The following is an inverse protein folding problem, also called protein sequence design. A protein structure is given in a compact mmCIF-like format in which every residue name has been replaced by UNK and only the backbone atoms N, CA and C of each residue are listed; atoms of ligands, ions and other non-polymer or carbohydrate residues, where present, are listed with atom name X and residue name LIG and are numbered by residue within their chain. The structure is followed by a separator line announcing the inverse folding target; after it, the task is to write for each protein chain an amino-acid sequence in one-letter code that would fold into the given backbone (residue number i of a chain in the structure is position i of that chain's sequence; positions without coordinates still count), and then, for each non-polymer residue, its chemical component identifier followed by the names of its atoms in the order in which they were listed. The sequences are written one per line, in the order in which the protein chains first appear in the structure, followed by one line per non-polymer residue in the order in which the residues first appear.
data_IF_892907424296
#
_entry.id   IF_892907424296
#
_cell.length_a   1.000
_cell.length_b   1.000
_cell.length_c   1.000
_cell.angle_alpha   90.00
_cell.angle_beta   90.00
_cell.angle_gamma   90.00
#
_symmetry.space_group_name_H-M   'P 1'
#
loop_
_entity.id
_entity.type
_entity.pdbx_description
1 polymer ?
#
# COMPACT_ATOMS: atom_id res chain seq x y z
N UNK A 1 36.75 2.91 -19.11
CA UNK A 1 35.04 3.03 -18.42
C UNK A 1 35.39 3.68 -17.17
N UNK A 2 35.32 4.96 -17.17
CA UNK A 2 35.38 5.52 -15.63
C UNK A 2 34.44 5.10 -14.50
N UNK A 3 34.69 4.23 -13.85
CA UNK A 3 34.47 3.93 -12.48
C UNK A 3 33.47 5.06 -11.60
N UNK A 4 32.24 5.15 -11.90
CA UNK A 4 31.86 6.22 -11.33
C UNK A 4 31.95 6.15 -9.59
N UNK A 5 32.43 7.10 -8.80
CA UNK A 5 32.31 6.80 -7.81
C UNK A 5 31.18 6.84 -6.68
N UNK A 6 30.84 5.90 -6.19
CA UNK A 6 29.24 5.68 -5.49
C UNK A 6 29.81 6.37 -3.64
N UNK A 7 29.06 7.81 -4.09
CA UNK A 7 28.97 8.74 -2.72
C UNK A 7 28.38 8.37 -1.24
N UNK A 8 28.70 8.35 -0.66
CA UNK A 8 27.57 8.79 0.32
C UNK A 8 26.60 9.66 0.84
N UNK A 9 25.69 9.50 0.83
CA UNK A 9 24.36 10.64 0.99
C UNK A 9 23.41 10.34 1.83
N UNK A 10 22.60 11.42 2.63
CA UNK A 10 21.29 11.04 2.69
C UNK A 10 20.24 11.77 1.44
N UNK A 11 18.78 10.93 1.61
CA UNK A 11 18.12 11.18 1.13
C UNK A 11 16.87 11.51 1.61
N UNK A 12 15.42 12.27 1.72
CA UNK A 12 14.42 12.13 2.43
C UNK A 12 12.92 12.11 1.50
N UNK A 13 12.20 12.23 1.98
CA UNK A 13 10.85 11.81 1.26
C UNK A 13 9.82 12.41 2.16
N UNK A 14 9.03 13.27 2.28
CA UNK A 14 7.92 13.42 3.00
C UNK A 14 6.96 12.35 3.37
N UNK A 15 6.88 11.83 4.39
CA UNK A 15 5.90 10.53 4.34
C UNK A 15 4.47 10.74 5.13
N UNK A 16 4.40 11.55 5.69
CA UNK A 16 3.42 12.26 5.93
C UNK A 16 3.32 14.02 6.35
N UNK A 17 2.15 14.86 6.73
CA UNK A 17 2.03 15.78 6.97
C UNK A 17 0.59 15.95 7.77
N UNK A 18 1.08 16.38 9.69
CA UNK A 18 0.13 16.14 10.85
C UNK A 18 0.08 17.52 10.83
N UNK A 19 -0.91 18.06 12.14
CA UNK A 19 -1.55 19.15 12.51
C UNK A 19 -0.35 20.25 12.77
N UNK A 20 0.77 19.24 13.64
CA UNK A 20 2.04 20.27 13.70
C UNK A 20 3.66 20.14 13.46
N UNK A 21 3.70 18.78 13.01
CA UNK A 21 4.85 18.18 12.51
C UNK A 21 4.60 17.40 11.12
N UNK A 22 5.62 17.96 10.34
CA UNK A 22 6.27 17.21 8.94
C UNK A 22 6.87 15.78 9.44
N UNK A 23 6.34 14.62 8.99
CA UNK A 23 6.87 13.52 9.21
C UNK A 23 7.84 12.99 7.54
N UNK A 24 9.70 13.04 7.98
CA UNK A 24 10.23 12.86 6.88
C UNK A 24 10.95 11.38 7.09
N UNK A 25 11.16 10.42 5.91
CA UNK A 25 11.81 9.25 5.94
C UNK A 25 13.12 9.45 5.18
N UNK A 26 13.77 9.75 6.15
CA UNK A 26 15.37 9.96 6.11
C UNK A 26 15.73 8.53 5.63
N UNK A 27 16.60 8.31 4.73
CA UNK A 27 17.14 7.51 3.84
C UNK A 27 18.89 7.41 3.48
N UNK A 28 19.96 6.52 4.85
CA UNK A 28 20.99 6.97 4.86
C UNK A 28 21.55 6.12 3.55
N UNK A 29 22.58 6.34 2.59
CA UNK A 29 23.22 5.56 1.95
C UNK A 29 24.25 5.44 2.18
N UNK A 30 25.37 4.63 1.76
CA UNK A 30 26.90 4.05 1.69
C UNK A 30 27.32 3.63 0.34
N UNK A 31 28.04 3.83 -0.31
CA UNK A 31 28.27 4.08 -1.89
C UNK A 31 26.93 3.24 -2.22
N UNK A 32 25.89 4.16 -2.33
CA UNK A 32 24.70 4.33 -2.88
C UNK A 32 23.81 2.97 -2.51
N UNK A 33 24.12 2.16 -1.40
CA UNK A 33 23.27 1.21 -1.12
C UNK A 33 22.63 1.44 0.31
N UNK A 34 21.12 1.40 0.62
CA UNK A 34 20.95 2.06 1.80
C UNK A 34 20.78 1.16 3.01
N UNK A 35 21.52 1.63 4.02
CA UNK A 35 22.01 1.24 5.51
C UNK A 35 20.82 1.14 6.44
N UNK A 36 20.23 2.23 6.20
CA UNK A 36 19.04 2.49 7.44
C UNK A 36 17.99 3.92 6.67
N UNK A 37 17.13 3.66 7.30
CA UNK A 37 15.94 4.27 6.66
C UNK A 37 14.91 4.51 8.64
N UNK A 38 14.74 6.25 8.74
CA UNK A 38 14.58 6.88 9.79
C UNK A 38 13.55 7.57 9.55
N UNK A 39 12.61 7.74 10.76
CA UNK A 39 11.46 9.06 10.72
C UNK A 39 11.93 9.74 11.14
N UNK A 40 11.89 11.03 10.94
CA UNK A 40 11.71 12.34 11.67
C UNK A 40 10.88 13.22 11.52
N UNK A 41 10.12 13.67 12.94
CA UNK A 41 9.04 14.69 12.71
C UNK A 41 9.58 15.68 13.21
N UNK A 42 9.71 16.62 12.01
CA UNK A 42 10.10 18.22 12.25
C UNK A 42 8.77 18.82 12.39
N UNK A 43 8.47 19.93 13.32
CA UNK A 43 8.38 21.31 13.40
C UNK A 43 7.97 21.95 12.42
N UNK A 44 6.42 22.21 11.64
CA UNK A 44 7.24 22.62 10.26
C UNK A 44 7.17 24.16 10.70
N UNK A 45 7.10 24.89 11.43
CA UNK A 45 6.41 26.32 11.49
C UNK A 45 8.08 26.52 12.43
N UNK A 46 9.14 25.83 13.14
CA UNK A 46 10.12 25.96 13.66
C UNK A 46 11.22 25.32 12.52
N UNK A 47 11.49 24.06 12.36
CA UNK A 47 12.17 23.56 11.77
C UNK A 47 12.73 22.35 12.31
N UNK A 48 12.47 22.58 13.98
CA UNK A 48 13.05 21.58 14.39
C UNK A 48 12.80 20.46 14.50
N UNK A 49 13.20 19.32 14.84
CA UNK A 49 13.23 17.76 15.12
C UNK A 49 12.81 17.97 16.54
N UNK A 50 11.54 16.80 16.43
CA UNK A 50 11.28 16.78 17.71
C UNK A 50 11.23 15.31 18.20
N UNK A 51 11.66 14.89 16.81
CA UNK A 51 12.23 13.15 17.73
C UNK A 51 12.62 12.71 16.26
N UNK A 52 13.18 11.07 16.47
CA UNK A 52 13.80 10.14 15.61
C UNK A 52 13.40 9.05 15.47
N UNK A 53 12.46 8.17 14.61
CA UNK A 53 12.29 7.04 14.96
C UNK A 53 12.90 5.71 13.82
N UNK A 54 13.90 4.93 14.58
CA UNK A 54 14.54 3.93 13.67
C UNK A 54 13.79 3.34 12.75
N UNK A 55 13.18 3.59 11.52
CA UNK A 55 12.17 2.83 10.71
C UNK A 55 12.72 0.98 10.73
N UNK A 56 13.63 0.86 9.58
CA UNK A 56 14.41 0.00 9.27
C UNK A 56 15.81 -0.15 8.99
N UNK A 57 17.00 -1.13 8.77
CA UNK A 57 17.80 -1.40 8.83
C UNK A 57 18.37 -2.34 8.72
N UNK A 58 19.80 -2.45 8.33
CA UNK A 58 20.11 -4.15 7.94
C UNK A 58 20.62 -5.13 9.31
N UNK A 59 19.76 -4.47 10.07
CA UNK A 59 19.36 -6.03 11.26
C UNK A 59 17.91 -6.10 11.34
N UNK A 60 17.24 -5.28 10.88
CA UNK A 60 15.67 -5.60 10.66
C UNK A 60 15.63 -6.80 10.17
N UNK A 61 14.67 -7.64 10.44
CA UNK A 61 13.68 -8.78 10.18
C UNK A 61 13.10 -8.97 8.54
N UNK A 62 12.76 -7.49 8.23
CA UNK A 62 11.60 -7.08 7.33
C UNK A 62 12.12 -5.86 6.25
N UNK A 63 11.78 -5.68 4.95
CA UNK A 63 11.76 -4.83 4.35
C UNK A 63 10.61 -4.40 4.10
N UNK A 64 9.81 -2.97 4.10
CA UNK A 64 8.66 -2.55 4.56
C UNK A 64 8.49 -1.58 3.26
N UNK A 65 7.29 -1.68 3.29
CA UNK A 65 6.88 -0.15 2.39
C UNK A 65 6.12 0.73 3.51
N UNK A 66 6.37 2.06 2.98
CA UNK A 66 5.66 2.75 3.88
C UNK A 66 4.66 3.75 3.63
N UNK A 67 3.36 3.65 4.13
CA UNK A 67 2.31 5.32 3.84
C UNK A 67 2.02 5.38 5.25
N UNK A 68 1.62 6.70 5.37
CA UNK A 68 2.28 7.35 6.94
C UNK A 68 0.74 8.43 7.03
N UNK A 69 0.11 8.33 7.84
CA UNK A 69 -0.71 10.01 7.93
C UNK A 69 -0.66 10.22 9.93
N UNK A 70 -1.07 11.66 10.04
CA UNK A 70 -1.42 11.57 11.76
C UNK A 70 -2.52 11.25 12.39
N UNK A 71 -3.32 10.51 12.47
CA UNK A 71 -4.35 10.22 13.68
C UNK A 71 -4.28 10.16 15.01
N UNK A 72 -4.87 11.26 15.86
CA UNK A 72 -5.22 11.69 17.09
C UNK A 72 -4.12 11.84 17.63
N UNK A 73 -2.82 12.97 16.88
CA UNK A 73 -1.11 12.99 17.25
C UNK A 73 -0.36 11.87 17.39
N UNK A 74 -1.04 10.43 16.55
CA UNK A 74 0.41 9.54 16.76
C UNK A 74 0.11 9.47 14.95
N UNK A 75 1.30 9.02 14.89
CA UNK A 75 1.47 8.72 13.49
C UNK A 75 1.10 7.01 13.25
N UNK A 76 0.61 6.99 12.57
CA UNK A 76 0.05 5.54 11.82
C UNK A 76 1.09 5.68 10.56
N UNK A 77 1.42 4.48 10.36
CA UNK A 77 2.16 3.77 9.08
C UNK A 77 1.25 2.52 9.13
N UNK A 78 1.23 2.29 7.72
CA UNK A 78 0.65 1.09 7.52
C UNK A 78 1.76 0.49 6.42
N UNK A 79 2.02 -0.34 5.43
CA UNK A 79 2.39 -0.69 4.70
C UNK A 79 2.27 -2.78 4.10
N UNK A 80 2.90 -2.94 3.14
CA UNK A 80 3.24 -4.76 2.91
C UNK A 80 4.86 -4.67 3.38
N UNK A 81 5.06 -5.70 3.67
CA UNK A 81 6.84 -6.47 4.34
C UNK A 81 7.37 -7.72 3.13
N UNK A 82 7.84 -8.19 3.16
CA UNK A 82 8.56 -8.55 2.37
C UNK A 82 9.73 -9.50 3.81
N UNK A 83 10.74 -10.42 3.54
CA UNK A 83 11.89 -10.54 4.25
C UNK A 83 12.90 -9.60 3.94
N UNK A 84 13.99 -9.13 4.71
CA UNK A 84 14.68 -8.14 4.67
C UNK A 84 15.89 -8.08 3.38
N UNK A 85 15.73 -7.34 2.70
CA UNK A 85 16.12 -7.09 1.28
C UNK A 85 17.07 -5.70 1.55
N UNK A 86 18.53 -5.78 0.90
CA UNK A 86 19.17 -4.77 0.31
C UNK A 86 18.99 -3.72 0.03
N UNK A 87 17.68 -3.83 -1.46
CA UNK A 87 17.37 -3.09 -2.07
C UNK A 87 16.23 -2.61 -1.50
N UNK A 88 15.22 -2.93 -1.07
CA UNK A 88 13.66 -2.84 -0.64
C UNK A 88 12.90 -4.16 -0.56
N UNK A 89 11.73 -3.67 -0.17
CA UNK A 89 10.48 -4.75 -0.17
C UNK A 89 10.46 -5.22 -1.19
N UNK A 90 10.61 -6.52 -1.43
CA UNK A 90 10.03 -7.37 -2.42
C UNK A 90 8.64 -7.71 -2.50
N UNK A 91 7.82 -7.43 -3.87
CA UNK A 91 6.52 -7.77 -3.82
C UNK A 91 6.27 -9.26 -4.46
N UNK A 92 7.36 -9.71 -5.34
CA UNK A 92 7.34 -11.54 -5.06
C UNK A 92 7.48 -12.13 -4.02
N UNK A 93 7.82 -11.49 -2.14
CA UNK A 93 7.87 -12.66 -1.35
C UNK A 93 6.96 -11.40 -0.42
N UNK A 94 5.84 -10.53 -0.64
CA UNK A 94 5.11 -10.38 0.00
C UNK A 94 4.33 -10.97 1.15
N UNK A 95 4.77 -10.80 2.20
CA UNK A 95 4.08 -12.06 3.75
C UNK A 95 2.54 -11.16 3.70
N UNK A 96 2.42 -10.05 3.59
CA UNK A 96 1.22 -9.46 4.20
C UNK A 96 1.24 -8.18 4.42
N UNK A 97 0.55 -7.34 5.16
CA UNK A 97 0.61 -6.01 6.05
C UNK A 97 1.34 -5.87 7.27
N UNK A 98 1.47 -4.86 7.75
CA UNK A 98 1.96 -4.12 9.22
C UNK A 98 1.53 -3.01 9.41
N UNK A 99 1.22 -2.49 10.74
CA UNK A 99 0.84 -0.97 10.90
C UNK A 99 1.68 -1.25 12.22
N UNK A 100 2.32 -0.11 12.06
CA UNK A 100 3.18 0.59 13.16
C UNK A 100 2.48 1.79 13.40
N UNK A 101 2.31 2.72 14.87
CA UNK A 101 1.64 3.43 15.51
C UNK A 101 3.06 3.97 16.59
N UNK A 102 3.30 5.26 16.05
CA UNK A 102 4.13 5.92 17.10
C UNK A 102 3.40 7.13 18.22
N UNK A 103 3.42 7.23 19.07
CA UNK A 103 2.73 8.71 19.96
C UNK A 103 3.46 9.60 19.50
N UNK A 104 3.39 10.62 20.13
CA UNK A 104 3.78 11.85 19.89
C UNK A 104 4.86 12.36 20.05
N UNK A 105 5.90 11.71 21.19
CA UNK A 105 7.25 11.71 21.37
C UNK A 105 8.18 10.59 20.92
N UNK A 106 7.40 9.54 19.71
CA UNK A 106 8.33 8.26 18.35
C UNK A 106 8.49 7.29 19.18
N UNK A 107 7.63 6.95 20.20
CA UNK A 107 7.72 5.91 20.93
C UNK A 107 6.55 5.13 20.13
N UNK A 108 6.96 3.92 20.26
CA UNK A 108 5.96 2.51 19.56
C UNK A 108 4.92 2.02 20.44
N UNK A 109 3.54 2.70 20.05
CA UNK A 109 2.56 1.90 20.94
C UNK A 109 1.75 0.69 20.23
N UNK A 110 2.35 0.36 19.11
CA UNK A 110 1.88 -0.33 18.45
C UNK A 110 2.50 -1.15 17.07
N UNK A 111 3.05 -2.36 17.18
CA UNK A 111 3.72 -2.76 16.12
C UNK A 111 3.61 -4.30 15.16
N UNK A 112 2.66 -4.19 14.52
CA UNK A 112 1.50 -5.48 14.07
C UNK A 112 2.05 -5.97 12.86
N UNK A 113 1.72 -7.68 12.82
CA UNK A 113 1.89 -7.93 11.18
C UNK A 113 0.90 -9.08 11.10
N UNK A 114 0.10 -8.59 9.94
CA UNK A 114 -1.26 -9.98 9.39
C UNK A 114 -0.68 -10.59 8.10
N UNK A 115 -0.52 -11.40 8.63
CA UNK A 115 0.55 -12.71 7.11
C UNK A 115 -0.95 -12.98 5.94
N UNK A 116 -0.90 -13.14 5.22
CA UNK A 116 -2.14 -14.12 3.99
C UNK A 116 -2.41 -15.05 4.71
N UNK A 117 -1.52 -16.13 5.16
CA UNK A 117 -2.54 -17.29 5.87
C UNK A 117 -3.37 -16.32 6.47
N UNK A 118 -4.16 -15.73 7.41
CA UNK A 118 -4.95 -15.04 7.86
C UNK A 118 -6.06 -15.17 6.81
N UNK A 119 -5.99 -14.78 5.77
CA UNK A 119 -7.26 -15.07 5.03
C UNK A 119 -7.42 -15.91 3.66
N UNK A 120 -7.82 -17.12 4.55
CA UNK A 120 -7.65 -18.45 4.04
C UNK A 120 -8.67 -18.54 2.47
N UNK A 121 -9.40 -17.79 2.64
CA UNK A 121 -10.40 -17.81 1.71
C UNK A 121 -10.40 -17.23 0.32
N UNK A 122 -8.82 -16.10 0.22
CA UNK A 122 -8.89 -15.74 -0.96
C UNK A 122 -7.85 -16.58 -1.82
N UNK A 123 -7.73 -17.81 -1.76
CA UNK A 123 -7.04 -19.05 -2.20
C UNK A 123 -5.25 -18.26 -2.74
N UNK A 124 -4.74 -18.14 -1.54
CA UNK A 124 -3.49 -17.62 -2.19
C UNK A 124 -2.61 -17.68 -1.55
N UNK A 125 -0.86 -18.43 -1.28
CA UNK A 125 -0.03 -19.18 -0.91
C UNK A 125 0.41 -17.40 0.02
N UNK A 126 1.56 -17.87 1.00
CA UNK A 126 1.98 -17.37 1.73
C UNK A 126 2.65 -16.28 1.30
N UNK A 127 2.75 -16.16 0.22
CA UNK A 127 3.75 -15.15 -0.47
C UNK A 127 2.88 -13.99 -1.81
N UNK A 128 1.07 -14.23 -0.77
CA UNK A 128 0.38 -13.52 -1.97
C UNK A 128 -0.08 -13.87 -3.40
N UNK A 129 1.14 -14.78 -3.57
CA UNK A 129 0.45 -14.90 -4.98
C UNK A 129 -0.83 -16.44 -5.44
N UNK A 130 -1.52 -15.95 -6.28
CA UNK A 130 -3.32 -16.82 -7.06
C UNK A 130 -2.69 -17.20 -8.18
N UNK A 131 -3.53 -17.95 -8.45
CA UNK A 131 -3.51 -18.70 -9.76
C UNK A 131 -3.23 -17.96 -10.71
N UNK A 132 -2.91 -18.75 -12.10
CA UNK A 132 -2.26 -18.49 -13.08
C UNK A 132 -1.19 -17.36 -12.88
N UNK A 133 -0.24 -17.35 -11.93
CA UNK A 133 1.31 -16.28 -11.75
C UNK A 133 0.79 -15.16 -11.62
N UNK A 134 -0.74 -14.82 -10.64
CA UNK A 134 -1.50 -13.50 -10.34
C UNK A 134 -0.42 -13.35 -8.98
N UNK A 135 -0.76 -12.41 -8.79
CA UNK A 135 0.16 -11.78 -6.87
C UNK A 135 -0.72 -10.60 -6.22
N UNK A 136 -0.83 -10.69 -5.43
CA UNK A 136 -1.83 -8.91 -4.98
C UNK A 136 -0.75 -8.15 -4.73
N UNK A 137 -1.09 -7.08 -5.49
CA UNK A 137 -0.46 -5.97 -5.50
C UNK A 137 -1.12 -5.12 -4.77
N UNK A 138 -0.09 -4.77 -3.84
CA UNK A 138 -0.79 -2.83 -3.06
C UNK A 138 -1.04 -1.77 -4.06
N UNK A 139 -2.22 -1.21 -3.95
CA UNK A 139 -3.05 -0.31 -4.93
C UNK A 139 -2.98 1.21 -4.22
N UNK A 140 -3.76 1.04 -3.42
CA UNK A 140 -4.00 2.11 -2.18
C UNK A 140 -4.12 1.73 -0.50
N UNK A 141 -3.86 2.73 -0.08
CA UNK A 141 -4.33 2.27 1.90
C UNK A 141 -5.30 3.76 1.72
N UNK A 142 -6.12 2.98 2.59
CA UNK A 142 -6.87 4.10 3.14
C UNK A 142 -7.32 4.33 4.81
N UNK A 143 -7.07 5.45 5.07
CA UNK A 143 -6.80 5.82 6.58
C UNK A 143 -7.91 6.43 7.18
N UNK A 144 -8.63 5.45 7.82
CA UNK A 144 -9.86 6.70 9.17
C UNK A 144 -9.67 7.41 10.14
N UNK A 145 -10.44 8.24 10.21
CA UNK A 145 -10.17 9.09 11.68
C UNK A 145 -10.31 8.41 12.67
N UNK A 146 -10.94 7.60 13.03
CA UNK A 146 -11.33 6.41 14.10
C UNK A 146 -10.16 5.49 14.27
N UNK A 147 -9.16 5.56 13.22
CA UNK A 147 -8.05 4.72 13.01
C UNK A 147 -8.28 3.50 13.07
N UNK A 148 -9.63 2.87 11.88
CA UNK A 148 -9.55 1.90 11.12
C UNK A 148 -8.88 2.20 9.84
N UNK A 149 -8.09 1.19 9.31
CA UNK A 149 -7.86 1.04 7.97
C UNK A 149 -8.49 0.27 7.06
N UNK A 150 -8.57 0.42 5.69
CA UNK A 150 -8.69 -0.30 4.39
C UNK A 150 -7.07 -0.46 3.23
N UNK A 151 -7.13 -1.29 3.56
CA UNK A 151 -6.20 -1.84 2.03
C UNK A 151 -6.84 -2.27 1.10
N UNK A 152 -6.51 -1.70 -0.74
CA UNK A 152 -6.99 -2.47 -1.70
C UNK A 152 -5.52 -3.06 -2.53
N UNK A 153 -5.44 -3.71 -2.75
CA UNK A 153 -4.89 -4.72 -3.95
C UNK A 153 -6.04 -5.05 -5.27
N UNK A 154 -4.88 -5.43 -5.71
CA UNK A 154 -5.41 -5.58 -7.32
C UNK A 154 -4.36 -7.27 -7.45
N UNK A 155 -5.16 -8.24 -8.27
CA UNK A 155 -4.52 -9.17 -8.70
C UNK A 155 -3.46 -8.58 -9.79
N UNK A 156 -2.38 -8.93 -9.83
CA UNK A 156 -0.94 -8.57 -10.93
C UNK A 156 -0.58 -9.07 -11.15
N UNK A 157 -0.49 -9.65 -12.82
CA UNK A 157 0.60 -10.91 -13.43
C UNK A 157 1.77 -9.87 -14.33
N UNK A 158 2.72 -9.82 -13.56
CA UNK A 158 4.01 -9.14 -14.30
C UNK A 158 4.81 -9.38 -15.73
N UNK A 159 4.93 -8.21 -16.66
CA UNK A 159 5.29 -8.90 -17.89
C UNK A 159 6.22 -10.08 -17.81
N UNK A 160 6.16 -10.83 -18.85
CA UNK A 160 7.23 -11.85 -19.11
C UNK A 160 8.26 -11.08 -19.62
N UNK A 161 9.58 -10.57 -18.98
CA UNK A 161 10.55 -10.04 -20.03
C UNK A 161 11.08 -10.92 -20.78
N UNK A 162 10.92 -12.14 -21.33
CA UNK A 162 11.19 -12.69 -22.41
C UNK A 162 10.59 -12.78 -23.62
N UNK A 163 9.73 -11.83 -23.49
CA UNK A 163 8.35 -11.88 -24.65
C UNK A 163 8.00 -10.53 -24.90
N UNK A 164 9.11 -9.88 -26.03
CA UNK A 164 8.85 -8.75 -26.49
C UNK A 164 7.60 -8.13 -26.77
N UNK A 165 7.66 -7.04 -25.80
CA UNK A 165 5.80 -6.12 -25.57
C UNK A 165 5.40 -7.31 -23.95
N UNK A 166 5.48 -8.08 -23.72
CA UNK A 166 4.49 -8.55 -23.01
C UNK A 166 4.10 -7.58 -22.25
N UNK A 167 2.54 -7.03 -21.91
CA UNK A 167 2.00 -6.00 -21.09
C UNK A 167 1.94 -6.84 -19.61
N UNK A 168 1.69 -6.15 -18.74
CA UNK A 168 0.88 -6.59 -17.47
C UNK A 168 -0.09 -6.88 -17.46
N UNK A 169 -0.72 -7.48 -16.79
CA UNK A 169 -2.47 -7.67 -16.71
C UNK A 169 -2.97 -7.46 -15.04
N UNK A 170 -3.96 -7.32 -15.10
CA UNK A 170 -4.84 -7.10 -13.61
C UNK A 170 -5.90 -7.25 -13.96
N UNK A 171 -6.59 -8.38 -12.87
CA UNK A 171 -7.80 -8.36 -12.38
C UNK A 171 -8.82 -8.35 -11.61
N UNK A 172 -9.37 -9.01 -10.71
CA UNK A 172 -9.98 -8.48 -9.51
C UNK A 172 -9.31 -7.37 -8.28
N UNK A 173 -10.14 -6.74 -8.37
CA UNK A 173 -9.53 -5.93 -6.55
C UNK A 173 -9.68 -6.97 -5.55
N UNK A 174 -8.91 -7.14 -4.49
CA UNK A 174 -8.88 -7.40 -3.26
C UNK A 174 -8.81 -6.31 -1.93
N UNK A 175 -10.23 -5.84 -1.21
CA UNK A 175 -10.36 -5.16 -0.53
C UNK A 175 -10.19 -5.90 1.02
N UNK A 176 -8.90 -5.69 1.78
CA UNK A 176 -9.01 -5.85 3.34
C UNK A 176 -8.96 -4.38 4.11
N UNK A 177 -10.42 -4.85 5.05
CA UNK A 177 -10.67 -3.78 6.10
C UNK A 177 -10.00 -4.26 7.27
N UNK A 178 -9.28 -3.15 7.97
CA UNK A 178 -8.79 -3.67 9.35
C UNK A 178 -9.60 -3.08 10.65
N UNK A 179 -9.91 -2.95 11.71
CA UNK A 179 -9.93 -2.15 12.77
C UNK A 179 -8.61 -1.79 13.52
N UNK A 180 -8.83 -0.57 14.63
CA UNK A 180 -8.17 0.06 15.12
C UNK A 180 -6.73 -0.64 15.49
N UNK A 181 -7.02 -2.24 16.19
CA UNK A 181 -6.22 -2.56 16.60
C UNK A 181 -5.14 -3.57 15.43
N UNK A 182 -5.52 -2.98 14.13
CA UNK A 182 -5.56 -3.95 12.41
C UNK A 182 -5.75 -5.71 12.84
N UNK A 183 -6.59 -6.01 13.41
CA UNK A 183 -6.99 -6.88 13.52
C UNK A 183 -8.11 -7.17 12.19
N UNK A 184 -8.16 -8.37 11.26
CA UNK A 184 -8.83 -8.32 9.83
C UNK A 184 -10.24 -7.73 10.27
N UNK A 185 -11.30 -7.58 10.00
CA UNK A 185 -12.78 -7.37 9.73
C UNK A 185 -12.88 -8.08 8.33
N UNK A 186 -12.49 -7.90 7.53
CA UNK A 186 -12.92 -8.33 6.02
C UNK A 186 -12.53 -8.67 5.16
N UNK A 187 -12.24 -9.47 4.22
CA UNK A 187 -11.34 -9.41 2.92
C UNK A 187 -12.68 -9.42 1.94
N UNK A 188 -12.76 -8.33 0.99
CA UNK A 188 -14.33 -8.17 -0.20
C UNK A 188 -13.07 -8.67 -1.75
N UNK A 189 -13.92 -8.72 -2.31
CA UNK A 189 -13.65 -9.65 -3.75
C UNK A 189 -14.29 -8.42 -4.58
N UNK A 190 -13.83 -7.72 -5.56
CA UNK A 190 -14.36 -7.03 -6.07
C UNK A 190 -13.61 -7.11 -7.71
N UNK A 191 -15.02 -8.04 -8.49
CA UNK A 191 -15.05 -8.87 -9.61
C UNK A 191 -14.57 -7.64 -10.35
N UNK A 192 -13.74 -8.14 -11.89
CA UNK A 192 -13.32 -7.08 -12.64
C UNK A 192 -13.36 -8.02 -14.25
N UNK A 193 -12.66 -7.55 -15.31
CA UNK A 193 -12.87 -7.99 -16.44
C UNK A 193 -11.15 -8.27 -16.31
N UNK A 194 -10.50 -9.09 -17.40
CA UNK A 194 -8.93 -8.97 -17.10
C UNK A 194 -8.46 -8.23 -18.25
N UNK A 195 -7.70 -6.89 -17.48
CA UNK A 195 -7.15 -6.18 -18.27
C UNK A 195 -5.39 -6.61 -18.63
N UNK A 196 -5.18 -6.33 -19.97
CA UNK A 196 -4.17 -6.71 -20.77
C UNK A 196 -3.22 -5.46 -21.17
N UNK A 197 -3.40 -4.44 -20.76
CA UNK A 197 -2.76 -2.98 -20.84
C UNK A 197 -2.77 -2.47 -20.36
N UNK A 198 -3.13 -1.76 -19.62
CA UNK A 198 -2.86 -1.68 -18.02
C UNK A 198 -2.08 -2.03 -17.02
N UNK A 199 -1.32 -1.29 -16.46
CA UNK A 199 0.07 -1.45 -15.09
C UNK A 199 -1.40 -1.80 -13.76
N UNK A 200 -2.49 -1.20 -13.85
CA UNK A 200 -3.70 -0.76 -12.91
C UNK A 200 -4.76 -0.20 -13.74
N UNK A 201 -6.15 -0.58 -12.85
CA UNK A 201 -7.46 -0.31 -13.59
C UNK A 201 -8.10 0.82 -12.32
N UNK A 202 -7.18 1.03 -11.09
CA UNK A 202 -7.59 2.18 -10.59
C UNK A 202 -7.15 3.45 -10.85
N UNK A 203 -8.23 4.53 -10.63
CA UNK A 203 -8.12 6.13 -11.10
C UNK A 203 -7.61 6.96 -9.97
N UNK A 204 -8.51 7.07 -8.87
CA UNK A 204 -8.72 7.86 -7.72
C UNK A 204 -9.45 7.31 -6.73
N UNK A 205 -9.55 8.23 -5.64
CA UNK A 205 -10.24 8.14 -4.42
C UNK A 205 -10.68 9.80 -3.65
N UNK A 206 -11.94 10.02 -2.89
CA UNK A 206 -11.78 10.45 -2.16
C UNK A 206 -12.24 10.30 -1.01
N UNK A 207 -12.07 11.04 0.50
CA UNK A 207 -12.67 10.67 1.91
C UNK A 207 -14.08 11.40 1.59
N UNK A 208 -14.90 10.65 2.43
CA UNK A 208 -16.14 11.24 2.45
C UNK A 208 -16.79 11.31 4.01
N UNK A 209 -16.95 11.68 4.42
CA UNK A 209 -17.86 11.64 5.89
C UNK A 209 -16.75 11.90 7.29
N UNK A 210 -15.99 12.87 6.40
CA UNK A 210 -15.27 13.57 7.50
C UNK A 210 -14.61 12.50 7.52
N UNK A 211 -13.91 11.93 6.54
CA UNK A 211 -12.63 10.82 6.89
C UNK A 211 -13.14 9.38 7.16
N UNK A 212 -13.83 9.49 7.95
CA UNK A 212 -14.31 8.14 7.95
C UNK A 212 -15.21 7.04 6.93
N UNK A 213 -14.99 7.97 6.12
CA UNK A 213 -15.49 7.04 4.40
C UNK A 213 -14.40 7.31 3.13
N UNK A 214 -14.74 6.76 2.38
CA UNK A 214 -13.96 6.76 1.17
C UNK A 214 -14.50 6.44 0.56
N UNK A 215 -14.65 7.04 -1.00
CA UNK A 215 -15.53 6.16 -2.28
C UNK A 215 -14.01 6.21 -3.28
N UNK A 216 -13.91 5.28 -3.91
CA UNK A 216 -12.96 5.18 -4.86
C UNK A 216 -13.18 4.51 -6.63
N UNK A 217 -12.30 5.02 -7.42
CA UNK A 217 -13.34 4.97 -8.69
C UNK A 217 -11.99 4.10 -9.53
N UNK A 218 -12.19 3.16 -10.62
CA UNK A 218 -11.72 2.29 -11.41
C UNK A 218 -12.44 2.04 -12.70
N UNK A 219 -11.86 1.89 -13.87
CA UNK A 219 -11.96 1.70 -15.03
C UNK A 219 -12.12 0.27 -15.33
N UNK A 220 -13.41 0.01 -16.03
CA UNK A 220 -13.27 -1.61 -16.36
C UNK A 220 -14.04 -1.92 -17.50
N UNK A 221 -14.21 -3.15 -17.97
CA UNK A 221 -15.18 -3.79 -19.50
C UNK A 221 -16.27 -4.40 -18.61
N UNK A 222 -17.52 -3.87 -19.49
CA UNK A 222 -18.31 -4.94 -19.14
C UNK A 222 -19.21 -5.89 -20.64
N UNK A 223 -19.11 -6.85 -20.23
CA UNK A 223 -19.43 -7.83 -21.76
C UNK A 223 -20.66 -7.42 -21.49
N UNK A 224 -21.36 -7.47 -22.28
CA UNK A 224 -23.00 -6.88 -22.84
C UNK A 224 -24.01 -8.28 -22.81
N UNK A 225 -24.26 -9.18 -21.88
CA UNK A 225 -25.05 -9.99 -22.13
C UNK A 225 -25.70 -10.39 -23.18
N UNK A 226 -26.28 -9.31 -24.15
CA UNK A 226 -26.78 -9.93 -25.47
C UNK A 226 -25.43 -9.34 -26.76
N UNK A 227 -24.41 -9.03 -26.96
CA UNK A 227 -24.00 -8.40 -28.17
C UNK A 227 -22.49 -8.97 -28.00
N UNK A 228 -21.88 -9.70 -27.01
CA UNK A 228 -20.51 -9.99 -26.73
C UNK A 228 -19.59 -8.21 -27.06
N UNK A 229 -19.99 -7.05 -27.32
CA UNK A 229 -19.58 -6.04 -26.97
C UNK A 229 -18.89 -5.81 -25.46
N UNK A 230 -17.77 -5.43 -25.31
CA UNK A 230 -17.07 -4.76 -24.28
C UNK A 230 -17.60 -3.15 -24.17
N UNK A 231 -18.46 -3.10 -23.35
CA UNK A 231 -18.14 -1.57 -22.85
C UNK A 231 -18.07 -1.33 -21.96
N UNK A 232 -17.32 -0.01 -21.60
CA UNK A 232 -16.13 0.55 -20.75
C UNK A 232 -17.12 1.10 -19.79
N UNK A 233 -17.05 0.85 -18.43
CA UNK A 233 -17.69 1.11 -17.29
C UNK A 233 -16.91 1.74 -16.24
N UNK A 234 -17.48 2.83 -15.69
CA UNK A 234 -16.90 3.38 -14.51
C UNK A 234 -17.13 2.73 -13.29
N UNK A 235 -16.31 1.79 -12.10
CA UNK A 235 -17.00 1.09 -11.10
C UNK A 235 -16.79 2.06 -10.08
N UNK A 236 -17.08 2.68 -8.87
CA UNK A 236 -17.34 2.99 -8.13
C UNK A 236 -17.66 2.17 -6.79
N UNK A 237 -16.71 2.51 -5.70
CA UNK A 237 -16.98 1.43 -4.70
C UNK A 237 -16.74 2.73 -3.47
N UNK A 238 -17.12 2.22 -2.33
CA UNK A 238 -18.07 3.48 -1.28
C UNK A 238 -17.26 2.44 0.17
N UNK A 239 -16.96 2.94 0.45
CA UNK A 239 -16.47 1.82 2.05
C UNK A 239 -16.78 3.02 3.46
N UNK A 240 -18.05 2.60 4.38
CA UNK A 240 -18.19 3.34 5.56
C UNK A 240 -17.82 2.44 6.18
N UNK A 241 -17.27 2.23 7.33
CA UNK A 241 -17.81 1.58 8.66
C UNK A 241 -17.10 -0.01 8.39
N UNK A 242 -16.22 0.46 7.43
CA UNK A 242 -16.05 -0.93 6.69
C UNK A 242 -17.11 -2.13 5.89
N UNK A 243 -18.06 -1.34 5.75
CA UNK A 243 -19.11 -2.15 4.95
C UNK A 243 -18.55 -1.33 3.30
N UNK A 244 -18.62 -2.20 2.19
CA UNK A 244 -18.53 -1.74 1.07
C UNK A 244 -20.01 -1.70 0.29
N UNK A 245 -19.92 -0.96 -0.43
CA UNK A 245 -20.81 -0.72 -1.63
C UNK A 245 -19.91 -0.56 -2.91
N UNK A 246 -21.02 -1.73 -4.05
CA UNK A 246 -20.42 -1.16 -5.24
C UNK A 246 -21.32 -0.53 -6.19
N UNK A 247 -20.79 -0.23 -7.04
CA UNK A 247 -21.95 0.60 -8.19
C UNK A 247 -21.08 0.66 -9.53
N UNK A 248 -21.53 0.56 -10.45
CA UNK A 248 -21.48 0.29 -11.51
C UNK A 248 -21.69 1.39 -13.38
N UNK A 249 -21.56 2.47 -13.39
CA UNK A 249 -22.20 3.23 -14.61
C UNK A 249 -21.65 3.23 -16.00
N UNK A 250 -21.91 2.62 -16.76
CA UNK A 250 -21.50 2.09 -18.57
C UNK A 250 -21.31 3.85 -18.81
N UNK A 251 -20.09 3.73 -19.33
CA UNK A 251 -19.40 5.34 -20.03
C UNK A 251 -19.67 5.12 -21.68
#
# INVERSE_FOLDING_TARGET
PRKKKRHNYASFSVAAVGQKYLYLLLIHRVKGIPIDFTIAAVDFETGKEKYQYLFEDRNSQYSRTLHATEINNQLVVVGNYSDYSKKDFQLDENKGFYKLALDEEGKELQLVYTKWSNFPTLQIDEDGRAEKKFRLRPTQFYFFNDGKVSVLTEKYKPENATIIRALPKTSDFILFSMNKEFGTLSAHVIKKELSKTAATDYLFHQYIKEDNGVAFFYGDYAVSENSNKKNWILGINTIIDGKLTEEKIPI
#
